data_IF_817781170716
#
_entry.id   IF_817781170716
#
_cell.length_a   1.000
_cell.length_b   1.000
_cell.length_c   1.000
_cell.angle_alpha   90.00
_cell.angle_beta   90.00
_cell.angle_gamma   90.00
#
_symmetry.space_group_name_H-M   'P 1'
#
loop_
_entity.id
_entity.type
_entity.pdbx_description
1 polymer ?
#
# COMPACT_ATOMS: atom_id res chain seq x y z
N UNK A 1 3.88 4.17 -28.05
CA UNK A 1 2.53 4.37 -26.97
C UNK A 1 2.28 2.57 -26.19
N UNK A 2 3.26 2.37 -25.67
CA UNK A 2 3.59 1.56 -24.59
C UNK A 2 3.35 0.96 -23.50
N UNK A 3 3.87 2.58 -22.58
CA UNK A 3 3.91 2.43 -21.06
C UNK A 3 2.75 2.57 -20.43
N UNK A 4 1.57 2.95 -20.74
CA UNK A 4 0.57 3.06 -20.13
C UNK A 4 -0.35 1.60 -19.73
N UNK A 5 -0.08 0.84 -20.75
CA UNK A 5 -0.89 -0.20 -20.24
C UNK A 5 -0.51 -1.63 -19.51
N UNK A 6 1.22 -1.11 -19.09
CA UNK A 6 1.59 -2.03 -17.97
C UNK A 6 1.86 -1.64 -16.61
N UNK A 7 1.65 -0.12 -16.48
CA UNK A 7 0.79 0.20 -14.98
C UNK A 7 -0.46 -0.21 -14.85
N UNK A 8 -1.70 -0.27 -16.05
CA UNK A 8 -2.75 -0.86 -15.56
C UNK A 8 -2.99 -2.41 -15.24
N UNK A 9 -2.34 -3.13 -16.15
CA UNK A 9 -1.87 -4.87 -15.73
C UNK A 9 -1.40 -4.52 -14.58
N UNK A 10 0.11 -3.94 -13.65
CA UNK A 10 0.13 -4.17 -12.32
C UNK A 10 -0.65 -3.96 -11.69
N UNK A 11 -1.86 -2.89 -11.85
CA UNK A 11 -2.98 -2.08 -11.11
C UNK A 11 -3.97 -3.28 -10.72
N UNK A 12 -4.36 -3.60 -12.24
CA UNK A 12 -4.81 -4.80 -12.44
C UNK A 12 -5.01 -6.32 -11.58
N UNK A 13 -3.47 -6.53 -11.91
CA UNK A 13 -2.58 -7.88 -10.82
C UNK A 13 -3.26 -7.89 -9.23
N UNK A 14 -3.23 -6.19 -8.91
CA UNK A 14 -3.04 -6.27 -7.79
C UNK A 14 -4.42 -5.52 -6.80
N UNK A 15 -5.77 -5.60 -7.50
CA UNK A 15 -6.87 -5.83 -7.36
C UNK A 15 -7.32 -7.36 -7.21
N UNK A 16 -7.12 -7.51 -8.27
CA UNK A 16 -7.57 -9.44 -8.46
C UNK A 16 -6.75 -9.91 -7.32
N UNK A 17 -5.35 -9.62 -6.97
CA UNK A 17 -4.82 -10.54 -5.77
C UNK A 17 -5.36 -9.99 -3.97
N UNK A 18 -5.54 -8.57 -4.13
CA UNK A 18 -6.78 -8.62 -3.23
C UNK A 18 -8.26 -9.32 -3.15
N UNK A 19 -8.50 -9.67 -4.36
CA UNK A 19 -9.88 -10.16 -3.97
C UNK A 19 -9.57 -11.61 -3.50
N UNK A 20 -7.91 -12.44 -3.60
CA UNK A 20 -7.73 -13.65 -3.33
C UNK A 20 -7.71 -14.43 -4.22
N UNK A 21 -7.71 -14.03 -5.54
CA UNK A 21 -7.19 -15.03 -6.78
C UNK A 21 -5.87 -15.24 -6.48
N UNK A 22 -5.70 -16.31 -7.21
CA UNK A 22 -4.06 -16.91 -7.42
C UNK A 22 -3.51 -16.59 -8.99
N UNK A 23 -1.74 -16.79 -8.69
CA UNK A 23 -1.48 -16.21 -9.99
C UNK A 23 -2.07 -17.09 -11.36
N UNK A 24 -2.23 -18.08 -11.32
CA UNK A 24 -3.14 -18.98 -12.15
C UNK A 24 -4.64 -18.49 -12.58
N UNK A 25 -5.05 -17.99 -11.81
CA UNK A 25 -6.52 -17.54 -12.01
C UNK A 25 -6.25 -15.79 -12.60
N UNK A 26 -5.64 -15.27 -12.15
CA UNK A 26 -5.16 -14.01 -12.56
C UNK A 26 -4.60 -14.01 -13.70
N UNK A 27 -3.97 -14.92 -14.78
CA UNK A 27 -3.03 -15.06 -15.89
C UNK A 27 -4.74 -15.38 -16.77
N UNK A 28 -5.78 -16.30 -16.03
CA UNK A 28 -6.64 -16.89 -17.22
C UNK A 28 -7.90 -15.51 -17.32
N UNK A 29 -7.61 -14.54 -16.39
CA UNK A 29 -8.95 -13.39 -16.29
C UNK A 29 -8.57 -12.25 -16.84
N UNK A 30 -7.06 -11.96 -16.97
CA UNK A 30 -6.11 -10.72 -17.73
C UNK A 30 -6.10 -11.38 -18.82
N UNK A 31 -6.04 -12.55 -19.38
CA UNK A 31 -6.17 -12.99 -20.55
C UNK A 31 -7.67 -12.88 -21.39
N UNK A 32 -8.68 -13.14 -20.27
CA UNK A 32 -10.26 -12.63 -20.96
C UNK A 32 -10.30 -11.30 -21.20
N UNK A 33 -9.58 -10.72 -20.53
CA UNK A 33 -9.23 -8.58 -20.08
C UNK A 33 -8.85 -8.41 -21.48
N UNK A 34 -7.77 -9.46 -22.32
CA UNK A 34 -7.27 -9.20 -23.90
C UNK A 34 -5.65 -8.20 -23.46
N UNK A 35 -5.58 -8.39 -22.30
CA UNK A 35 -4.16 -8.08 -21.56
C UNK A 35 -2.89 -8.90 -22.23
N UNK A 36 -1.84 -8.76 -23.16
CA UNK A 36 -0.81 -9.64 -24.10
C UNK A 36 0.15 -10.19 -22.77
N UNK A 37 0.56 -11.06 -22.89
CA UNK A 37 0.86 -11.98 -21.72
C UNK A 37 2.25 -11.51 -20.98
N UNK A 38 2.68 -11.23 -22.16
CA UNK A 38 4.57 -10.36 -21.65
C UNK A 38 4.23 -8.82 -20.48
N UNK A 39 2.84 -8.24 -20.43
CA UNK A 39 2.38 -7.38 -19.43
C UNK A 39 1.60 -8.29 -18.64
N UNK A 40 1.37 -9.34 -18.56
CA UNK A 40 0.66 -10.12 -17.47
C UNK A 40 1.74 -10.47 -16.19
N UNK A 41 2.62 -11.05 -17.43
CA UNK A 41 3.92 -11.64 -16.02
C UNK A 41 4.48 -10.42 -15.34
N UNK A 42 4.98 -9.67 -16.23
CA UNK A 42 5.65 -8.47 -15.53
C UNK A 42 4.57 -7.74 -14.55
N UNK A 43 3.20 -7.53 -14.52
CA UNK A 43 2.34 -7.29 -13.72
C UNK A 43 2.52 -8.48 -12.62
N UNK A 44 2.58 -9.30 -12.44
CA UNK A 44 2.31 -10.29 -11.62
C UNK A 44 3.66 -10.14 -10.78
N UNK A 45 4.66 -10.23 -11.37
CA UNK A 45 6.19 -10.28 -10.69
C UNK A 45 6.43 -9.13 -9.79
N UNK A 46 5.66 -7.28 -10.67
CA UNK A 46 6.19 -6.07 -9.96
C UNK A 46 4.48 -5.99 -8.88
N UNK A 47 3.82 -6.42 -9.13
CA UNK A 47 3.05 -6.92 -7.71
C UNK A 47 3.14 -7.55 -6.40
N UNK A 48 4.10 -8.57 -6.29
CA UNK A 48 4.75 -9.71 -5.67
C UNK A 48 5.43 -8.55 -5.10
N UNK A 49 6.19 -7.88 -5.51
CA UNK A 49 7.17 -7.08 -4.99
C UNK A 49 6.94 -5.86 -4.29
N UNK A 50 5.96 -5.44 -4.98
CA UNK A 50 4.78 -4.47 -3.75
C UNK A 50 4.33 -4.89 -3.33
N UNK A 51 4.05 -6.16 -3.04
CA UNK A 51 2.80 -6.72 -1.73
C UNK A 51 3.75 -6.92 -0.56
N UNK A 52 5.03 -7.41 -0.82
CA UNK A 52 6.42 -7.98 0.04
C UNK A 52 6.67 -6.64 1.01
N UNK A 53 6.37 -5.66 0.48
CA UNK A 53 6.74 -4.24 1.30
C UNK A 53 5.61 -4.14 2.47
N UNK A 54 4.84 -4.65 2.82
CA UNK A 54 4.05 -4.47 3.65
C UNK A 54 4.57 -5.44 5.21
N UNK A 55 4.61 -4.40 6.27
CA UNK A 55 5.05 -5.19 7.35
C UNK A 55 4.03 -6.23 8.15
N UNK A 56 3.85 -7.41 8.02
CA UNK A 56 4.02 -8.58 8.42
C UNK A 56 4.45 -9.82 9.03
N UNK A 57 4.94 -9.48 10.27
CA UNK A 57 5.51 -10.59 10.66
C UNK A 57 4.91 -11.81 10.83
N UNK A 58 5.18 -13.38 10.24
CA UNK A 58 4.85 -14.71 10.42
C UNK A 58 6.30 -15.10 10.22
N UNK A 59 6.32 -16.30 10.88
CA UNK A 59 7.97 -17.02 11.25
C UNK A 59 8.64 -17.89 9.52
N UNK A 60 9.46 -17.85 9.37
CA UNK A 60 10.22 -18.42 8.78
C UNK A 60 9.70 -20.03 8.47
N UNK A 61 8.90 -20.27 7.17
CA UNK A 61 8.80 -21.13 6.87
C UNK A 61 9.90 -21.61 6.21
N UNK A 62 10.83 -22.97 6.38
CA UNK A 62 12.11 -23.60 5.77
C UNK A 62 11.85 -24.43 4.86
N UNK A 63 11.01 -24.41 4.32
CA UNK A 63 10.65 -25.38 3.35
C UNK A 63 10.18 -25.43 1.58
N UNK A 64 10.66 -24.46 1.22
CA UNK A 64 10.42 -24.61 -0.28
C UNK A 64 11.63 -23.77 -1.15
N UNK A 65 12.78 -24.31 -1.03
CA UNK A 65 13.97 -23.60 -2.08
C UNK A 65 13.82 -24.71 -3.25
N UNK A 66 13.59 -23.94 -4.26
CA UNK A 66 13.19 -24.53 -5.60
C UNK A 66 14.68 -24.79 -6.31
N UNK A 67 14.96 -26.46 -6.07
CA UNK A 67 15.83 -26.88 -6.91
C UNK A 67 16.14 -26.35 -8.41
N UNK A 68 17.12 -26.27 -8.56
CA UNK A 68 17.47 -25.95 -10.28
C UNK A 68 17.23 -26.75 -10.77
N UNK A 69 16.21 -27.68 -11.55
CA UNK A 69 15.79 -28.84 -12.79
C UNK A 69 16.91 -28.58 -13.37
N UNK A 70 17.46 -29.91 -13.36
CA UNK A 70 18.80 -30.55 -14.45
C UNK A 70 17.78 -30.33 -16.05
N UNK A 71 18.37 -29.78 -16.86
CA UNK A 71 18.38 -29.82 -18.17
C UNK A 71 18.91 -30.94 -18.51
N UNK A 72 19.14 -31.79 -19.64
CA UNK A 72 19.99 -32.78 -20.19
C UNK A 72 20.92 -32.31 -20.54
N UNK A 73 22.35 -32.85 -20.54
CA UNK A 73 23.86 -32.65 -21.35
C UNK A 73 23.34 -33.35 -22.61
N UNK A 74 23.20 -32.53 -23.84
CA UNK A 74 23.19 -33.34 -24.89
C UNK A 74 24.78 -33.19 -25.59
N UNK A 75 25.31 -34.43 -25.47
CA UNK A 75 26.56 -34.24 -25.86
C UNK A 75 27.28 -34.09 -27.43
N UNK A 76 27.27 -33.16 -27.64
CA UNK A 76 28.75 -32.55 -28.72
C UNK A 76 29.24 -33.24 -28.94
N UNK A 77 29.85 -34.52 -29.74
CA UNK A 77 30.79 -35.14 -30.29
C UNK A 77 32.07 -33.83 -31.12
N UNK A 78 33.00 -34.12 -31.05
CA UNK A 78 33.88 -33.18 -32.03
C UNK A 78 33.58 -34.11 -33.53
N UNK A 79 33.78 -33.28 -34.39
CA UNK A 79 33.54 -33.85 -35.55
C UNK A 79 35.20 -34.59 -36.05
N UNK A 80 35.14 -35.50 -36.94
CA UNK A 80 36.37 -36.31 -37.64
C UNK A 80 36.09 -35.76 -38.77
N UNK A 81 37.33 -35.41 -39.00
CA UNK A 81 37.90 -34.74 -39.89
C UNK A 81 38.63 -35.58 -41.16
N UNK A 82 38.41 -35.84 -42.35
CA UNK A 82 38.75 -36.93 -43.20
C UNK A 82 40.43 -36.73 -43.41
N UNK A 83 41.22 -37.82 -43.74
CA UNK A 83 43.01 -37.16 -43.60
C UNK A 83 42.91 -37.99 -45.14
N UNK A 84 43.53 -37.15 -45.77
CA UNK A 84 44.00 -36.75 -47.13
C UNK A 84 45.64 -37.37 -46.73
N UNK A 85 46.16 -38.59 -47.41
CA UNK A 85 47.76 -39.19 -47.74
C UNK A 85 48.67 -37.96 -48.93
N UNK A 86 50.00 -37.47 -48.31
CA UNK A 86 50.38 -37.16 -48.84
C UNK A 86 51.99 -37.86 -48.04
N UNK A 87 52.84 -37.98 -48.57
CA UNK A 87 54.49 -38.06 -48.12
C UNK A 87 55.44 -37.27 -48.35
N UNK A 88 56.12 -36.89 -47.39
CA UNK A 88 57.71 -36.22 -47.93
C UNK A 88 57.81 -35.61 -46.32
N UNK A 89 58.79 -35.91 -45.57
CA UNK A 89 60.36 -35.24 -45.29
C UNK A 89 60.51 -34.26 -43.92
N UNK A 90 61.24 -34.13 -43.25
CA UNK A 90 61.49 -34.85 -41.89
C UNK A 90 61.96 -33.85 -40.76
N UNK A 91 61.32 -34.02 -39.54
CA UNK A 91 62.13 -33.82 -38.07
C UNK A 91 62.02 -32.63 -37.43
N UNK A 92 61.63 -32.46 -36.19
CA UNK A 92 62.26 -31.41 -35.34
C UNK A 92 62.08 -30.04 -34.73
N UNK A 93 61.16 -30.02 -34.11
CA UNK A 93 61.17 -29.34 -32.97
C UNK A 93 59.85 -29.75 -31.70
N UNK A 94 60.31 -30.31 -30.51
CA UNK A 94 59.08 -30.34 -29.94
C UNK A 94 59.05 -29.31 -28.83
N UNK A 95 57.75 -28.61 -28.92
CA UNK A 95 57.20 -27.64 -28.46
C UNK A 95 56.68 -28.25 -26.96
N UNK A 96 57.27 -28.74 -25.59
CA UNK A 96 56.50 -28.68 -24.57
C UNK A 96 55.13 -27.58 -24.72
N UNK A 97 53.67 -28.08 -24.31
CA UNK A 97 52.67 -26.91 -23.54
C UNK A 97 52.89 -26.38 -22.80
N UNK A 98 53.20 -24.76 -23.09
CA UNK A 98 52.88 -24.23 -21.46
C UNK A 98 51.56 -23.83 -21.24
N UNK A 99 51.33 -23.64 -19.80
CA UNK A 99 50.42 -23.95 -19.10
C UNK A 99 49.34 -22.23 -19.51
N UNK A 100 48.29 -22.46 -20.33
CA UNK A 100 47.84 -21.80 -20.87
C UNK A 100 46.72 -20.82 -19.47
N UNK A 101 47.15 -21.11 -18.33
CA UNK A 101 46.33 -21.10 -17.36
C UNK A 101 46.76 -19.97 -16.06
N UNK A 102 47.78 -19.16 -16.43
CA UNK A 102 47.94 -17.74 -15.62
C UNK A 102 47.70 -16.25 -16.20
N UNK A 103 47.53 -15.97 -17.68
CA UNK A 103 47.15 -14.71 -17.90
C UNK A 103 45.87 -14.83 -18.12
N UNK A 104 45.22 -16.15 -17.99
CA UNK A 104 43.97 -15.52 -18.13
C UNK A 104 42.95 -15.14 -16.68
N UNK A 105 43.77 -15.43 -15.34
CA UNK A 105 43.56 -15.55 -14.18
C UNK A 105 44.22 -13.62 -13.63
N UNK A 106 45.24 -13.70 -13.91
CA UNK A 106 45.44 -11.97 -14.03
C UNK A 106 44.51 -10.92 -14.35
N UNK A 107 43.91 -11.41 -15.57
CA UNK A 107 43.14 -10.66 -16.58
C UNK A 107 41.83 -10.63 -15.69
N UNK A 108 41.29 -11.72 -15.38
CA UNK A 108 39.65 -12.05 -14.50
C UNK A 108 40.45 -11.36 -13.05
N UNK A 109 41.37 -11.91 -12.70
CA UNK A 109 42.00 -10.99 -11.18
C UNK A 109 41.48 -9.79 -11.21
N UNK A 110 42.35 -8.43 -12.62
CA UNK A 110 42.23 -7.29 -12.57
C UNK A 110 40.40 -6.91 -12.89
N UNK A 111 40.26 -7.67 -13.52
CA UNK A 111 38.11 -7.16 -14.01
C UNK A 111 37.44 -7.08 -12.60
N UNK A 112 37.44 -8.66 -11.94
CA UNK A 112 37.24 -8.79 -10.40
C UNK A 112 37.41 -7.42 -9.77
N UNK A 113 38.67 -7.24 -9.07
CA UNK A 113 39.15 -6.20 -8.64
C UNK A 113 38.49 -4.88 -8.85
N UNK A 114 38.18 -4.51 -9.60
CA UNK A 114 37.72 -3.42 -10.49
C UNK A 114 36.14 -3.20 -10.72
N UNK A 115 35.61 -4.11 -10.68
CA UNK A 115 33.71 -4.75 -11.01
C UNK A 115 33.92 -4.32 -9.11
N UNK A 116 34.54 -5.34 -8.69
CA UNK A 116 34.59 -5.38 -7.09
C UNK A 116 34.36 -4.00 -6.42
N UNK A 117 35.70 -2.93 -6.42
CA UNK A 117 35.81 -1.84 -6.17
C UNK A 117 34.89 -1.04 -6.51
N UNK A 118 34.59 -0.94 -7.33
CA UNK A 118 33.20 -0.06 -8.27
C UNK A 118 32.01 -0.02 -7.09
N UNK A 119 31.69 -1.47 -7.63
CA UNK A 119 30.65 -1.86 -6.74
C UNK A 119 30.75 -1.33 -5.21
N UNK A 120 31.63 -1.51 -4.37
CA UNK A 120 31.93 -1.17 -3.20
C UNK A 120 31.46 0.24 -3.00
N UNK A 121 32.28 1.05 -3.78
CA UNK A 121 32.41 2.48 -3.82
C UNK A 121 30.73 3.17 -3.56
N UNK A 122 30.31 2.48 -4.65
CA UNK A 122 28.78 2.74 -5.10
C UNK A 122 27.98 2.28 -3.47
N UNK A 123 28.36 1.50 -3.11
CA UNK A 123 27.29 0.65 -2.04
C UNK A 123 27.75 1.66 -0.85
N UNK A 124 29.25 1.94 -0.93
CA UNK A 124 29.64 3.28 0.33
C UNK A 124 29.23 4.43 0.45
N UNK A 125 28.70 4.79 -1.12
CA UNK A 125 28.00 6.05 -1.57
C UNK A 125 26.86 6.19 -1.14
N UNK A 126 26.08 5.14 -1.10
CA UNK A 126 24.40 4.29 -0.41
C UNK A 126 24.10 4.90 0.83
N UNK A 127 25.48 4.08 1.68
CA UNK A 127 25.98 4.10 2.95
C UNK A 127 25.52 5.93 3.63
N UNK A 128 26.26 6.92 2.70
CA UNK A 128 26.18 7.64 3.27
C UNK A 128 24.58 8.76 3.12
N UNK A 129 23.73 8.43 2.28
CA UNK A 129 22.20 8.49 2.95
C UNK A 129 21.62 8.03 3.38
N UNK A 130 22.54 6.91 4.15
CA UNK A 130 21.50 6.20 5.62
C UNK A 130 21.76 7.38 6.51
N UNK A 131 22.71 7.60 6.85
CA UNK A 131 22.88 9.15 7.98
C UNK A 131 21.54 10.51 7.80
N UNK A 132 21.46 10.68 6.43
CA UNK A 132 20.72 11.50 5.98
C UNK A 132 19.38 11.17 5.97
N UNK A 133 19.26 9.59 6.00
CA UNK A 133 17.56 8.91 5.87
C UNK A 133 17.06 9.00 7.23
N UNK A 134 18.20 8.70 8.17
CA UNK A 134 18.01 8.93 9.50
C UNK A 134 17.73 10.51 10.09
N UNK A 135 18.56 10.94 10.01
CA UNK A 135 18.15 12.72 10.35
C UNK A 135 16.71 13.21 9.56
N UNK A 136 16.58 12.85 8.83
CA UNK A 136 15.14 13.27 8.00
C UNK A 136 14.35 11.98 8.59
N UNK A 137 13.96 10.77 8.96
CA UNK A 137 12.93 9.80 9.60
C UNK A 137 12.79 10.26 10.78
N UNK A 138 14.25 11.01 11.71
CA UNK A 138 14.08 11.94 13.31
C UNK A 138 13.32 13.27 13.14
N UNK A 139 13.42 13.70 11.61
CA UNK A 139 12.69 15.05 11.76
C UNK A 139 11.11 14.70 11.43
N UNK A 140 11.19 13.68 10.81
CA UNK A 140 9.36 13.62 10.16
C UNK A 140 8.82 12.49 11.68
N UNK A 141 9.43 12.14 12.14
CA UNK A 141 8.82 11.19 13.42
C UNK A 141 8.61 13.03 14.59
N UNK A 142 9.16 13.62 14.59
CA UNK A 142 9.01 14.69 15.39
C UNK A 142 7.95 15.83 15.08
N UNK A 143 8.33 15.45 13.67
CA UNK A 143 6.67 16.52 12.94
C UNK A 143 5.82 15.81 13.44
N UNK A 144 5.54 14.36 13.35
CA UNK A 144 4.21 13.71 13.50
C UNK A 144 4.12 13.56 14.91
N UNK A 145 5.03 13.51 15.95
CA UNK A 145 4.65 13.56 17.49
C UNK A 145 4.04 14.96 17.73
N UNK A 146 4.65 15.79 17.39
CA UNK A 146 3.94 17.25 17.28
C UNK A 146 2.78 17.28 17.06
N UNK A 147 2.42 16.95 16.03
CA UNK A 147 1.01 16.70 15.33
C UNK A 147 -0.28 16.10 15.93
N UNK A 148 0.40 15.29 16.24
CA UNK A 148 -0.52 13.92 17.19
C UNK A 148 -0.87 14.59 18.85
N UNK A 149 -0.02 15.28 19.29
CA UNK A 149 -0.21 16.62 20.67
C UNK A 149 -0.93 17.81 20.26
N UNK A 150 -0.78 18.26 19.43
CA UNK A 150 -1.74 18.89 18.78
C UNK A 150 -3.67 18.83 18.29
N UNK A 151 -3.22 17.48 17.66
CA UNK A 151 -4.48 16.86 17.50
C UNK A 151 -5.37 16.52 19.06
N UNK A 152 -4.45 15.85 19.84
CA UNK A 152 -4.90 16.04 21.20
C UNK A 152 -6.01 16.98 22.15
N UNK A 153 -4.58 17.99 21.92
CA UNK A 153 -5.16 19.44 22.40
C UNK A 153 -6.42 19.94 21.74
N UNK A 154 -6.31 19.87 20.09
CA UNK A 154 -7.44 20.07 19.79
C UNK A 154 -8.79 19.46 19.98
N UNK A 155 -8.69 18.21 20.04
CA UNK A 155 -9.69 17.03 20.55
C UNK A 155 -10.24 17.37 22.05
N UNK A 156 -9.06 17.79 23.10
CA UNK A 156 -9.66 18.18 24.59
C UNK A 156 -10.49 19.71 24.15
N UNK A 157 -9.85 20.53 23.65
CA UNK A 157 -10.76 21.96 23.65
C UNK A 157 -12.25 21.73 22.87
N UNK A 158 -12.46 21.06 21.63
CA UNK A 158 -13.41 20.56 21.44
C UNK A 158 -15.01 19.61 22.50
N UNK A 159 -14.02 18.77 22.93
CA UNK A 159 -14.51 17.99 23.94
C UNK A 159 -15.09 19.43 24.96
N UNK A 160 -14.40 19.97 26.03
CA UNK A 160 -14.82 21.28 26.72
C UNK A 160 -15.76 22.32 25.68
N UNK A 161 -15.98 22.25 24.62
CA UNK A 161 -16.61 23.30 23.96
C UNK A 161 -18.37 22.41 23.72
N UNK A 162 -17.61 20.85 23.46
CA UNK A 162 -19.26 20.41 22.97
C UNK A 162 -20.15 20.16 24.08
N UNK A 163 -19.39 19.42 25.56
CA UNK A 163 -19.60 19.54 26.87
C UNK A 163 -20.63 20.85 27.17
N UNK A 164 -19.88 22.21 26.90
CA UNK A 164 -20.02 23.54 27.62
C UNK A 164 -21.65 23.78 26.31
N UNK A 165 -21.88 23.65 24.86
CA UNK A 165 -22.92 23.73 24.16
C UNK A 165 -24.00 22.95 24.88
N UNK A 166 -23.78 21.59 25.08
CA UNK A 166 -24.60 20.95 25.69
C UNK A 166 -25.44 20.81 26.89
N UNK A 167 -24.49 21.29 27.72
CA UNK A 167 -24.73 22.08 28.82
C UNK A 167 -25.67 23.55 28.84
N UNK A 168 -25.63 24.47 27.81
CA UNK A 168 -26.00 25.94 27.23
C UNK A 168 -27.49 25.29 26.54
N UNK A 169 -27.72 23.95 26.26
CA UNK A 169 -28.79 23.52 25.60
C UNK A 169 -30.12 23.00 26.41
N UNK A 170 -29.11 22.39 27.40
CA UNK A 170 -29.81 21.53 28.62
C UNK A 170 -30.44 22.56 29.05
N UNK A 171 -30.15 23.81 29.64
CA UNK A 171 -30.31 25.23 30.47
C UNK A 171 -31.65 25.67 29.75
N UNK A 172 -31.34 25.96 28.39
CA UNK A 172 -32.41 26.25 27.11
C UNK A 172 -33.69 25.92 27.22
N UNK A 173 -33.55 24.49 27.15
CA UNK A 173 -34.58 23.37 27.44
C UNK A 173 -35.29 23.55 28.58
N UNK A 174 -34.61 23.68 29.97
CA UNK A 174 -35.41 23.55 30.81
C UNK A 174 -36.10 25.15 31.16
N UNK A 175 -35.47 25.91 30.80
CA UNK A 175 -36.04 27.82 30.65
C UNK A 175 -37.45 27.62 29.75
N UNK A 176 -37.12 26.86 28.47
CA UNK A 176 -38.38 27.09 27.55
C UNK A 176 -39.43 26.01 28.29
N UNK A 177 -38.80 25.04 29.12
CA UNK A 177 -40.40 24.39 29.83
C UNK A 177 -40.76 24.95 30.74
N UNK A 178 -39.76 26.00 31.40
CA UNK A 178 -40.85 26.69 32.54
C UNK A 178 -41.50 27.69 31.91
N UNK A 179 -40.97 28.79 30.92
CA UNK A 179 -41.77 29.31 30.18
C UNK A 179 -43.12 28.91 29.64
N UNK A 180 -43.33 27.64 28.57
CA UNK A 180 -44.12 26.93 28.60
C UNK A 180 -45.19 26.76 29.70
N UNK A 181 -44.52 26.07 30.66
CA UNK A 181 -45.87 25.97 32.31
C UNK A 181 -46.18 27.30 32.26
N UNK A 182 -45.86 28.23 32.13
CA UNK A 182 -46.12 29.31 32.86
C UNK A 182 -47.26 29.89 31.81
N UNK A 183 -46.77 30.04 30.49
CA UNK A 183 -47.99 29.93 30.06
C UNK A 183 -49.09 29.08 29.97
N UNK A 184 -48.81 27.65 29.66
CA UNK A 184 -50.13 27.00 30.64
C UNK A 184 -51.26 27.28 31.53
N UNK A 185 -50.44 27.97 32.43
CA UNK A 185 -51.33 28.38 33.42
C UNK A 185 -52.04 29.88 32.85
N UNK A 186 -51.32 30.28 31.95
CA UNK A 186 -52.05 31.70 31.94
C UNK A 186 -53.22 31.34 31.04
N UNK A 187 -52.86 30.84 30.02
CA UNK A 187 -53.83 29.98 29.11
C UNK A 187 -55.35 29.40 30.02
N UNK A 188 -54.62 28.27 31.32
CA UNK A 188 -55.67 27.85 32.35
C UNK A 188 -56.83 28.93 32.62
N UNK A 189 -56.08 30.23 32.98
CA UNK A 189 -56.72 31.38 33.58
C UNK A 189 -57.55 32.39 32.60
N UNK A 190 -56.95 32.09 31.07
CA UNK A 190 -57.91 33.13 29.95
C UNK A 190 -59.31 31.88 29.58
N UNK A 191 -58.59 30.60 29.68
CA UNK A 191 -59.89 29.69 29.06
C UNK A 191 -61.45 29.44 30.14
N UNK A 192 -60.85 29.45 31.65
CA UNK A 192 -61.70 28.86 32.62
C UNK A 192 -63.32 30.27 32.75
N UNK A 193 -62.42 31.65 32.64
CA UNK A 193 -63.67 32.68 33.13
C UNK A 193 -64.17 32.89 31.05
N UNK A 194 -63.49 32.65 29.66
CA UNK A 194 -64.10 32.69 28.29
C UNK A 194 -65.34 31.74 28.50
N UNK A 195 -64.78 30.42 28.79
CA UNK A 195 -65.85 29.09 29.11
C UNK A 195 -66.82 29.51 29.65
N UNK A 196 -67.01 30.03 31.09
CA UNK A 196 -67.72 30.44 31.88
C UNK A 196 -68.70 31.54 31.19
N UNK A 197 -68.15 32.94 30.66
CA UNK A 197 -69.06 33.41 30.07
C UNK A 197 -69.76 32.80 28.93
N UNK A 198 -68.53 32.15 28.12
CA UNK A 198 -70.13 31.75 27.22
C UNK A 198 -71.05 30.99 27.49
N UNK A 199 -70.84 30.24 28.66
CA UNK A 199 -71.80 29.51 29.31
C UNK A 199 -73.07 30.66 29.61
N UNK A 200 -73.01 31.55 30.53
CA UNK A 200 -73.67 33.06 31.03
C UNK A 200 -74.55 33.28 29.73
N UNK A 201 -73.70 33.75 29.05
CA UNK A 201 -74.32 34.12 27.39
C UNK A 201 -75.52 33.35 26.93
N UNK A 202 -75.17 32.21 26.78
CA UNK A 202 -75.93 31.05 26.43
C UNK A 202 -77.06 31.11 26.98
N UNK A 203 -77.30 31.34 28.54
CA UNK A 203 -78.17 31.21 29.54
C UNK A 203 -78.90 32.21 29.39
N UNK A 204 -78.52 33.31 29.21
CA UNK A 204 -79.23 34.73 28.96
C UNK A 204 -79.70 34.47 27.99
N UNK A 205 -79.22 34.18 26.35
CA UNK A 205 -80.01 34.35 25.53
C UNK A 205 -80.99 32.99 25.44
N UNK A 206 -80.89 31.96 26.25
CA UNK A 206 -82.06 31.12 26.34
C UNK A 206 -83.27 31.89 27.04
N UNK A 207 -82.67 32.43 28.46
CA UNK A 207 -84.10 33.10 28.58
C UNK A 207 -84.48 34.39 27.98
N UNK A 208 -84.03 34.72 27.38
CA UNK A 208 -84.82 35.87 26.17
C UNK A 208 -85.38 35.68 24.65
N UNK A 209 -84.95 34.21 24.87
CA UNK A 209 -86.13 33.65 23.45
C UNK A 209 -87.27 32.91 23.73
N UNK A 210 -87.64 32.35 25.02
CA UNK A 210 -89.03 32.32 26.41
C UNK A 210 -89.97 33.16 26.16
#
# INVERSE_FOLDING_TARGET
MIPERKNDATKRVLDLQKNGMQGKDIENTMQQEKFNSGDISAGIDQAAVKNEIAPVREPLNLDSVPSPQNAPLETAQPPAIPQQTAPGIPSTTSFAPEPVGRANYEAIEEIAESVISEKWEEMISNIGDLRLWKEKVETDLSGVKQEILRIESRFENLQKAVLGKVGEYSEGVTNLTTEMKAMEKVFEKILEPLTRNVKELDEITKKMKK
#
